data_IF_605702066750
#
_entry.id   IF_605702066750
#
_cell.length_a   1.000
_cell.length_b   1.000
_cell.length_c   1.000
_cell.angle_alpha   90.00
_cell.angle_beta   90.00
_cell.angle_gamma   90.00
#
_symmetry.space_group_name_H-M   'P 1'
#
loop_
_entity.id
_entity.type
_entity.pdbx_description
1 polymer ?
#
# COMPACT_ATOMS: atom_id res chain seq x y z
N UNK A 1 -32.75 6.73 -9.03
CA UNK A 1 -31.85 6.34 -8.57
C UNK A 1 -31.23 7.42 -8.17
N UNK A 2 -30.48 7.83 -7.12
CA UNK A 2 -29.80 8.42 -6.89
C UNK A 2 -28.20 8.27 -7.05
N UNK A 3 -27.85 8.26 -8.11
CA UNK A 3 -25.67 8.04 -7.82
C UNK A 3 -24.88 8.82 -6.81
N UNK A 4 -25.25 8.10 -5.96
CA UNK A 4 -24.35 8.26 -4.83
C UNK A 4 -22.81 8.53 -5.73
N UNK A 5 -22.00 9.66 -5.67
CA UNK A 5 -20.75 9.36 -5.38
C UNK A 5 -19.72 9.15 -4.57
N UNK A 6 -18.78 8.38 -4.61
CA UNK A 6 -17.71 7.97 -3.84
C UNK A 6 -16.73 9.10 -2.90
N UNK A 7 -16.76 9.34 -1.70
CA UNK A 7 -15.52 10.22 -0.80
C UNK A 7 -14.56 10.30 -1.91
N UNK A 8 -14.19 9.19 -2.23
CA UNK A 8 -12.73 9.46 -3.33
C UNK A 8 -12.89 9.68 -4.23
N UNK A 9 -13.95 10.18 -4.87
CA UNK A 9 -14.74 10.85 -6.30
C UNK A 9 -14.55 12.24 -6.49
N UNK A 10 -14.84 12.94 -4.97
CA UNK A 10 -14.90 14.31 -5.20
C UNK A 10 -14.27 15.51 -6.01
N UNK A 11 -13.15 14.71 -5.97
CA UNK A 11 -12.17 15.71 -7.03
C UNK A 11 -12.18 15.77 -8.15
N UNK A 12 -13.20 14.82 -8.45
CA UNK A 12 -13.09 15.24 -9.69
C UNK A 12 -14.65 15.66 -10.30
N UNK A 13 -15.58 16.09 -9.38
CA UNK A 13 -16.74 16.91 -9.19
C UNK A 13 -16.37 18.32 -9.30
N UNK A 14 -17.19 19.07 -10.32
CA UNK A 14 -16.94 20.88 -10.02
C UNK A 14 -17.68 20.68 -8.48
N UNK A 15 -17.45 21.39 -7.98
CA UNK A 15 -17.90 21.96 -6.37
C UNK A 15 -19.04 22.77 -6.77
N UNK A 16 -19.43 23.82 -7.67
CA UNK A 16 -20.51 24.23 -7.88
C UNK A 16 -21.70 23.41 -8.29
N UNK A 17 -21.76 22.10 -8.65
CA UNK A 17 -22.57 21.06 -9.13
C UNK A 17 -22.91 20.12 -7.99
N UNK A 18 -22.23 20.68 -6.42
CA UNK A 18 -22.65 19.84 -5.77
C UNK A 18 -24.03 20.29 -4.58
N UNK A 19 -25.10 19.70 -4.76
CA UNK A 19 -26.17 20.27 -4.05
C UNK A 19 -26.26 19.93 -2.69
N UNK A 20 -25.92 18.76 -2.38
CA UNK A 20 -26.35 18.58 -1.18
C UNK A 20 -24.66 17.50 -0.77
N UNK A 21 -24.37 16.88 0.75
CA UNK A 21 -23.34 16.01 0.63
C UNK A 21 -24.20 15.72 1.85
N UNK A 22 -24.17 14.21 1.96
CA UNK A 22 -25.07 13.45 2.82
C UNK A 22 -24.06 12.27 3.74
N UNK A 23 -23.68 12.15 4.75
CA UNK A 23 -23.34 10.97 5.61
C UNK A 23 -24.20 9.25 4.79
N UNK A 24 -23.47 9.00 4.00
CA UNK A 24 -24.16 7.31 4.07
C UNK A 24 -23.66 6.70 4.76
N UNK A 25 -22.67 6.57 5.77
CA UNK A 25 -22.07 5.74 6.12
C UNK A 25 -23.52 4.70 7.28
N UNK A 26 -23.65 3.67 6.65
CA UNK A 26 -24.03 2.72 7.76
C UNK A 26 -23.41 1.37 8.21
N UNK A 27 -22.87 1.28 9.30
CA UNK A 27 -22.54 0.37 10.18
C UNK A 27 -22.35 -1.09 9.92
N UNK A 28 -24.10 -1.27 9.36
CA UNK A 28 -24.16 -2.69 9.18
C UNK A 28 -23.79 -3.14 7.88
N UNK A 29 -24.24 -2.13 6.93
CA UNK A 29 -23.47 -2.52 5.71
C UNK A 29 -21.90 -2.69 5.60
N UNK A 30 -21.31 -1.76 5.95
CA UNK A 30 -19.98 -2.16 5.96
C UNK A 30 -19.51 -3.10 6.72
N UNK A 31 -20.13 -3.72 7.94
CA UNK A 31 -19.92 -5.01 8.45
C UNK A 31 -20.33 -5.84 7.30
N UNK A 32 -20.96 -5.74 6.96
CA UNK A 32 -21.73 -6.79 5.97
C UNK A 32 -20.67 -7.17 4.60
N UNK A 33 -20.31 -5.93 3.88
CA UNK A 33 -19.19 -6.06 2.98
C UNK A 33 -17.73 -6.26 3.55
N UNK A 34 -17.55 -6.26 4.59
CA UNK A 34 -16.23 -6.73 5.58
C UNK A 34 -16.26 -7.98 5.68
N UNK A 35 -17.24 -8.51 5.98
CA UNK A 35 -17.46 -9.94 6.30
C UNK A 35 -17.78 -10.85 4.77
N UNK A 36 -18.31 -10.01 3.99
CA UNK A 36 -18.06 -10.73 2.54
C UNK A 36 -16.50 -10.74 1.85
N UNK A 37 -16.05 -9.54 1.95
CA UNK A 37 -14.64 -9.66 1.23
C UNK A 37 -13.78 -10.68 2.38
N UNK A 38 -14.15 -10.68 3.43
CA UNK A 38 -13.13 -11.65 4.21
C UNK A 38 -13.45 -13.12 3.82
N UNK A 39 -14.54 -13.49 3.66
CA UNK A 39 -15.25 -14.52 3.04
C UNK A 39 -14.39 -15.09 1.62
N UNK A 40 -14.95 -14.55 0.65
CA UNK A 40 -13.61 -14.24 -0.57
C UNK A 40 -12.09 -14.51 -0.62
N UNK A 41 -11.70 -13.47 0.10
CA UNK A 41 -10.19 -13.57 0.76
C UNK A 41 -9.78 -15.16 1.12
N UNK A 42 -10.51 -15.59 1.86
CA UNK A 42 -10.56 -17.17 2.88
C UNK A 42 -10.34 -18.27 1.62
N UNK A 43 -11.43 -17.71 0.99
CA UNK A 43 -11.78 -18.67 -0.60
C UNK A 43 -10.74 -19.02 -1.31
N UNK A 44 -10.07 -17.86 -1.72
CA UNK A 44 -9.12 -17.66 -2.58
C UNK A 44 -7.60 -18.35 -1.91
N UNK A 45 -7.67 -17.59 -0.59
CA UNK A 45 -6.35 -18.30 0.31
C UNK A 45 -6.39 -19.75 0.43
N UNK A 46 -7.27 -20.49 0.36
CA UNK A 46 -7.66 -21.42 1.07
C UNK A 46 -7.00 -22.53 -0.43
N UNK A 47 -7.95 -22.28 -1.45
CA UNK A 47 -7.28 -22.74 -2.91
C UNK A 47 -5.78 -22.93 -3.12
N UNK A 48 -5.36 -21.47 -2.90
CA UNK A 48 -4.15 -21.90 -3.10
C UNK A 48 -3.26 -22.22 -2.18
N UNK A 49 -3.76 -22.53 -0.75
CA UNK A 49 -3.39 -23.55 -0.18
C UNK A 49 -3.48 -25.02 -0.26
N UNK A 50 -4.33 -25.33 -1.15
CA UNK A 50 -5.17 -26.87 -1.64
C UNK A 50 -3.82 -27.04 -2.63
N UNK A 51 -3.72 -26.09 -3.22
CA UNK A 51 -2.50 -26.78 -4.40
C UNK A 51 -1.25 -26.53 -4.20
N UNK A 52 -0.93 -26.30 -2.85
CA UNK A 52 -0.08 -26.62 -2.67
C UNK A 52 0.54 -27.98 -1.91
N UNK A 53 -0.86 -28.25 -1.29
CA UNK A 53 -0.95 -29.60 -0.40
C UNK A 53 -0.93 -30.98 -1.04
N UNK A 54 -0.40 -31.78 -0.73
CA UNK A 54 0.39 -32.85 -1.87
C UNK A 54 -0.96 -33.76 -1.27
N UNK A 55 -1.92 -33.87 -0.35
CA UNK A 55 -2.92 -34.73 0.09
C UNK A 55 -4.33 -33.84 -0.47
N UNK A 56 -4.41 -32.67 -1.08
CA UNK A 56 -5.25 -32.01 -1.52
C UNK A 56 -5.59 -32.78 -3.10
N UNK A 57 -7.14 -33.15 -3.19
CA UNK A 57 -7.46 -33.03 -4.59
C UNK A 57 -7.08 -32.55 -5.53
N UNK A 58 -6.85 -30.68 -5.52
CA UNK A 58 -6.44 -30.41 -6.18
C UNK A 58 -4.74 -29.53 -6.07
N UNK A 59 -4.26 -30.61 -5.87
CA UNK A 59 -2.74 -30.42 -5.67
C UNK A 59 -1.99 -30.45 -6.89
N UNK A 60 -1.28 -29.31 -7.46
CA UNK A 60 -0.86 -28.96 -7.79
C UNK A 60 0.51 -27.89 -7.76
N UNK A 61 1.69 -28.44 -7.42
CA UNK A 61 3.03 -27.98 -7.53
C UNK A 61 3.48 -26.97 -8.12
N UNK A 62 3.30 -26.65 -9.58
CA UNK A 62 3.30 -25.88 -10.42
C UNK A 62 2.97 -24.33 -10.46
N UNK A 63 1.52 -24.83 -10.05
CA UNK A 63 0.69 -23.70 -9.89
C UNK A 63 0.94 -22.66 -8.65
N UNK A 64 1.49 -23.75 -7.14
CA UNK A 64 1.78 -22.70 -6.32
C UNK A 64 3.03 -22.53 -5.83
N UNK A 65 4.39 -22.76 -6.93
CA UNK A 65 5.24 -22.42 -6.76
C UNK A 65 5.44 -21.35 -7.85
N UNK A 66 4.71 -21.35 -9.04
CA UNK A 66 4.78 -19.84 -9.53
C UNK A 66 4.05 -19.07 -9.44
N UNK A 67 2.49 -18.92 -8.16
CA UNK A 67 2.03 -18.29 -7.29
C UNK A 67 2.90 -17.49 -6.48
N UNK A 68 4.00 -18.30 -6.10
CA UNK A 68 5.14 -17.37 -4.86
C UNK A 68 6.02 -17.02 -5.72
N UNK A 69 6.19 -17.30 -6.67
CA UNK A 69 7.46 -16.55 -7.55
C UNK A 69 7.16 -15.15 -8.27
N UNK A 70 5.77 -15.16 -8.43
CA UNK A 70 5.12 -14.07 -8.81
C UNK A 70 5.18 -13.22 -7.62
N UNK A 71 4.93 -13.38 -6.56
CA UNK A 71 4.99 -12.46 -4.98
C UNK A 71 5.82 -12.00 -5.05
N UNK A 72 7.10 -12.71 -5.26
CA UNK A 72 8.42 -12.22 -5.37
C UNK A 72 8.94 -11.93 -6.02
N UNK A 73 8.14 -11.45 -7.44
CA UNK A 73 8.52 -10.41 -8.39
C UNK A 73 8.06 -9.12 -8.30
N UNK A 74 6.80 -9.03 -7.52
CA UNK A 74 6.37 -7.84 -7.07
C UNK A 74 6.86 -6.93 -5.99
N UNK A 75 7.35 -8.08 -5.23
CA UNK A 75 8.23 -7.41 -4.16
C UNK A 75 9.14 -6.81 -4.21
N UNK A 76 10.30 -7.37 -5.75
CA UNK A 76 11.32 -6.76 -6.11
C UNK A 76 11.09 -5.80 -6.84
N UNK A 77 10.14 -5.86 -7.50
CA UNK A 77 9.38 -4.96 -8.34
C UNK A 77 9.39 -3.34 -6.92
N UNK A 78 8.50 -3.33 -6.40
CA UNK A 78 8.37 -2.28 -5.95
C UNK A 78 9.37 -1.69 -4.61
N UNK A 79 10.01 -3.01 -4.29
CA UNK A 79 11.57 -2.27 -3.85
C UNK A 79 12.44 -1.50 -4.78
N UNK A 80 12.20 -1.87 -6.11
CA UNK A 80 13.14 -1.25 -7.00
C UNK A 80 12.54 0.40 -7.93
N UNK A 81 11.13 0.28 -7.82
CA UNK A 81 10.69 1.78 -7.68
C UNK A 81 10.49 2.32 -6.99
N UNK A 82 10.29 1.91 -5.18
CA UNK A 82 10.30 2.78 -4.11
C UNK A 82 12.14 3.50 -3.91
N UNK A 83 13.50 2.52 -4.00
CA UNK A 83 14.74 2.99 -4.01
C UNK A 83 14.76 3.68 -5.38
N UNK A 84 13.99 3.28 -6.51
CA UNK A 84 14.54 4.14 -7.97
C UNK A 84 14.18 5.82 -8.41
N UNK A 85 13.06 5.93 -7.45
CA UNK A 85 12.23 7.26 -7.51
C UNK A 85 12.96 7.90 -6.09
N UNK A 86 12.85 7.55 -5.30
CA UNK A 86 13.02 8.17 -4.13
C UNK A 86 14.40 8.05 -2.70
N UNK A 87 14.54 6.92 -3.83
CA UNK A 87 16.64 6.27 -3.23
C UNK A 87 17.19 7.57 -3.25
N UNK A 88 17.56 8.52 -4.03
CA UNK A 88 18.26 10.01 -3.70
C UNK A 88 17.91 10.80 -4.78
N UNK A 89 16.47 11.55 -4.26
CA UNK A 89 16.16 12.10 -4.83
C UNK A 89 15.26 14.04 -3.88
N UNK A 90 15.41 14.83 -4.73
CA UNK A 90 14.69 16.11 -4.63
C UNK A 90 13.58 16.31 -4.72
N UNK A 91 12.78 16.24 -3.73
CA UNK A 91 11.41 16.30 -4.06
C UNK A 91 10.47 17.38 -3.31
N UNK A 92 9.70 17.87 -4.07
CA UNK A 92 8.72 19.17 -3.88
C UNK A 92 7.65 18.73 -2.90
N UNK A 93 7.41 19.69 -1.94
CA UNK A 93 6.57 18.50 -0.87
C UNK A 93 5.82 20.26 -0.48
N UNK A 94 4.35 19.83 0.31
CA UNK A 94 4.19 21.28 1.27
C UNK A 94 4.92 21.99 2.06
N UNK A 95 5.54 21.40 2.28
CA UNK A 95 6.81 22.27 3.44
C UNK A 95 8.17 22.49 2.46
N UNK A 96 7.93 22.59 1.43
CA UNK A 96 9.20 22.66 0.46
C UNK A 96 9.88 22.14 0.15
N UNK A 97 11.72 21.89 -0.59
CA UNK A 97 12.15 20.62 -1.10
C UNK A 97 12.54 20.13 0.04
N UNK A 98 12.68 19.03 -0.12
CA UNK A 98 13.44 17.84 0.79
C UNK A 98 13.98 17.26 0.06
N UNK A 99 15.43 16.22 0.48
CA UNK A 99 16.02 15.25 0.26
C UNK A 99 15.30 14.29 0.71
N UNK A 100 14.68 12.92 -0.17
CA UNK A 100 14.59 12.12 0.22
C UNK A 100 15.67 10.59 -0.14
N UNK A 101 16.20 9.78 0.96
CA UNK A 101 16.80 8.56 0.45
C UNK A 101 15.78 7.27 0.90
N UNK A 102 14.91 7.20 0.17
CA UNK A 102 14.28 6.13 0.56
C UNK A 102 15.21 4.72 0.26
N UNK A 103 14.42 3.47 1.38
CA UNK A 103 15.32 2.28 1.38
C UNK A 103 14.09 1.33 2.43
N UNK A 104 13.98 0.32 1.67
CA UNK A 104 13.48 -0.53 2.07
C UNK A 104 13.86 -1.32 3.13
N UNK A 105 13.35 -1.80 3.91
CA UNK A 105 13.89 -2.14 5.39
C UNK A 105 13.34 -3.20 5.32
N UNK A 106 12.00 -3.72 4.72
CA UNK A 106 11.80 -5.19 5.44
C UNK A 106 10.77 -5.21 4.01
N UNK A 107 10.50 -6.51 4.16
CA UNK A 107 9.76 -6.89 3.48
C UNK A 107 9.32 -8.80 3.57
N UNK A 108 7.74 -8.40 3.23
CA UNK A 108 6.61 -10.14 3.70
C UNK A 108 5.90 -9.96 2.82
N UNK A 109 6.20 -11.08 2.53
CA UNK A 109 5.36 -11.56 1.04
C UNK A 109 3.98 -10.91 -0.12
N UNK A 110 3.75 -9.87 0.63
CA UNK A 110 3.19 -8.85 0.06
C UNK A 110 2.90 -7.51 0.48
N UNK A 111 4.07 -7.20 1.31
CA UNK A 111 4.24 -6.19 1.85
C UNK A 111 5.85 -5.13 2.03
N UNK A 112 5.91 -4.08 1.72
CA UNK A 112 7.51 -3.45 1.27
C UNK A 112 7.06 -2.28 2.95
N UNK A 113 8.25 -2.42 4.00
CA UNK A 113 8.27 -1.68 4.95
C UNK A 113 9.53 -1.21 4.71
N UNK A 114 9.58 0.69 4.39
CA UNK A 114 10.25 1.52 3.96
C UNK A 114 10.40 2.77 4.96
N UNK A 115 11.83 3.30 4.91
CA UNK A 115 11.82 4.16 5.05
C UNK A 115 12.66 5.97 3.97
N UNK A 116 11.78 7.15 4.25
CA UNK A 116 12.43 7.79 3.36
C UNK A 116 13.28 8.54 4.07
N UNK A 117 13.94 8.50 4.91
CA UNK A 117 15.25 8.98 5.48
C UNK A 117 15.27 10.96 5.23
N UNK A 118 14.11 11.45 5.54
CA UNK A 118 13.99 12.68 4.80
C UNK A 118 15.02 13.65 5.40
N UNK A 119 15.49 14.53 4.70
CA UNK A 119 16.73 15.57 5.15
C UNK A 119 16.12 16.83 4.51
N UNK A 120 16.17 17.89 5.26
CA UNK A 120 16.64 19.35 4.50
C UNK A 120 17.37 19.18 3.41
N UNK A 121 17.52 20.57 2.58
CA UNK A 121 18.64 20.97 1.81
C UNK A 121 20.24 21.04 2.00
N UNK A 122 20.37 21.32 3.48
CA UNK A 122 21.36 21.68 4.63
C UNK A 122 21.96 20.30 4.99
N UNK A 123 21.29 19.28 4.53
CA UNK A 123 21.17 18.02 5.28
C UNK A 123 21.12 17.74 7.02
N UNK A 124 20.14 18.34 7.38
CA UNK A 124 19.31 18.41 8.78
C UNK A 124 18.44 17.48 8.41
N UNK A 125 18.07 16.39 9.31
CA UNK A 125 17.60 15.34 9.23
C UNK A 125 15.82 16.21 9.64
N UNK A 126 14.81 15.78 9.45
CA UNK A 126 13.66 15.68 9.08
C UNK A 126 12.81 15.07 10.43
N UNK A 127 12.44 15.41 11.26
CA UNK A 127 11.97 14.81 12.45
C UNK A 127 10.22 15.15 12.83
N UNK A 128 9.67 13.83 13.60
CA UNK A 128 8.30 14.09 14.19
C UNK A 128 7.13 14.72 13.05
N UNK A 129 6.23 15.35 13.60
CA UNK A 129 4.84 15.69 12.80
C UNK A 129 5.37 16.15 11.32
N UNK A 130 6.15 16.68 10.97
CA UNK A 130 6.43 17.04 9.99
C UNK A 130 7.35 16.04 8.70
N UNK A 131 8.16 15.21 9.47
CA UNK A 131 8.44 13.66 8.60
C UNK A 131 7.72 12.93 8.57
N UNK A 132 6.40 13.11 9.23
CA UNK A 132 5.35 11.54 9.10
C UNK A 132 4.39 12.50 7.91
N UNK A 133 4.05 13.38 8.30
CA UNK A 133 2.79 14.06 7.03
C UNK A 133 3.60 14.16 5.75
N UNK A 134 4.83 14.03 5.34
CA UNK A 134 5.81 14.21 4.33
C UNK A 134 5.98 12.71 4.31
N UNK A 135 6.21 12.04 4.86
CA UNK A 135 6.07 10.54 4.93
C UNK A 135 4.83 9.58 4.03
N UNK A 136 3.24 10.21 4.79
CA UNK A 136 1.84 9.84 4.32
C UNK A 136 2.05 10.51 2.81
N UNK A 137 2.13 11.47 2.91
CA UNK A 137 2.30 12.37 1.38
C UNK A 137 2.83 11.26 0.23
N UNK A 138 4.48 11.21 0.73
CA UNK A 138 5.26 10.08 -0.82
C UNK A 138 5.06 8.86 -0.84
N UNK A 139 4.15 8.31 0.44
CA UNK A 139 4.15 6.86 0.37
C UNK A 139 2.69 6.67 -0.78
N UNK A 140 1.65 8.10 -0.25
CA UNK A 140 0.49 7.67 -0.91
C UNK A 140 1.10 7.88 -2.83
N UNK A 141 1.73 8.75 -3.09
CA UNK A 141 1.73 9.41 -4.64
C UNK A 141 2.82 8.20 -5.22
N UNK A 142 3.97 7.38 -4.05
CA UNK A 142 4.24 6.24 -4.42
C UNK A 142 3.65 5.21 -4.93
N UNK A 143 2.41 4.77 -4.17
CA UNK A 143 1.19 3.90 -4.46
C UNK A 143 0.63 3.72 -5.72
N UNK A 144 0.27 5.36 -6.06
CA UNK A 144 -0.49 5.47 -7.14
C UNK A 144 0.63 4.85 -8.56
N UNK A 145 1.78 5.95 -8.66
CA UNK A 145 2.82 5.94 -9.29
C UNK A 145 2.75 4.62 -9.65
N UNK A 146 3.27 3.42 -8.68
CA UNK A 146 3.58 1.62 -8.66
C UNK A 146 2.41 1.25 -9.28
N UNK A 147 1.72 1.25 -9.51
CA UNK A 147 0.20 0.52 -9.64
C UNK A 147 -0.07 1.00 -11.10
N UNK A 148 0.37 2.03 -11.54
CA UNK A 148 0.22 2.50 -13.08
C UNK A 148 1.23 1.80 -13.88
N UNK A 149 2.38 1.02 -13.28
CA UNK A 149 2.88 0.06 -13.80
C UNK A 149 2.63 -1.35 -13.68
N UNK A 150 1.45 -1.68 -12.96
CA UNK A 150 1.39 -2.99 -12.95
C UNK A 150 0.17 -3.61 -13.43
N UNK A 151 0.46 -4.70 -13.98
CA UNK A 151 -0.92 -5.15 -14.64
C UNK A 151 -2.27 -5.31 -14.05
N UNK A 152 -3.21 -5.26 -13.86
CA UNK A 152 -4.85 -5.70 -13.52
C UNK A 152 -4.70 -7.12 -12.79
N UNK A 153 -4.86 -7.68 -12.23
CA UNK A 153 -5.73 -6.60 -10.67
C UNK A 153 -4.30 -6.46 -9.69
N UNK A 154 -2.86 -6.42 -9.87
CA UNK A 154 -2.41 -5.98 -8.95
C UNK A 154 -2.04 -4.40 -9.04
N UNK A 155 -2.16 -4.13 -7.42
CA UNK A 155 -1.59 -2.33 -7.21
C UNK A 155 -0.86 -3.05 -6.06
N UNK A 156 -0.18 -1.54 -5.61
CA UNK A 156 0.56 -1.32 -4.53
C UNK A 156 0.19 -0.09 -3.70
N UNK A 157 -0.41 -0.24 -2.55
CA UNK A 157 -1.18 0.74 -1.52
C UNK A 157 -0.51 1.02 -0.52
N UNK A 158 -0.59 2.50 0.09
CA UNK A 158 -0.62 2.77 0.91
C UNK A 158 -1.32 2.44 1.95
N UNK A 159 -0.50 1.73 3.21
CA UNK A 159 -1.70 1.25 4.84
C UNK A 159 -1.48 1.57 5.81
N UNK A 160 -0.24 2.08 5.99
CA UNK A 160 -0.10 2.84 7.43
C UNK A 160 1.31 3.18 7.74
N UNK A 161 1.77 4.08 8.29
CA UNK A 161 3.17 4.75 8.57
C UNK A 161 3.34 4.17 10.46
N UNK A 162 4.18 4.22 10.75
CA UNK A 162 4.52 3.76 11.82
C UNK A 162 5.67 4.93 12.57
N UNK A 163 5.60 5.28 13.43
CA UNK A 163 6.45 5.98 14.63
C UNK A 163 6.44 5.84 16.42
N UNK A 164 6.73 5.07 16.79
CA UNK A 164 8.24 4.39 16.25
C UNK A 164 7.95 3.02 15.23
N UNK A 165 9.09 2.64 14.31
CA UNK A 165 8.95 1.16 14.25
C UNK A 165 9.79 0.16 14.82
N UNK A 166 10.17 -0.53 15.34
CA UNK A 166 11.07 -1.64 15.88
C UNK A 166 10.76 -2.94 15.22
N UNK A 167 11.34 -3.59 14.32
CA UNK A 167 11.51 -5.07 13.86
C UNK A 167 12.86 -5.72 14.66
N UNK A 168 11.67 -6.46 15.18
CA UNK A 168 12.54 -7.48 16.20
C UNK A 168 12.98 -8.65 15.65
N UNK A 169 12.42 -9.64 14.13
CA UNK A 169 12.83 -10.11 13.86
C UNK A 169 11.56 -10.88 12.56
N UNK A 170 11.83 -11.62 11.82
CA UNK A 170 11.29 -11.97 10.36
C UNK A 170 9.39 -11.93 11.13
N UNK A 171 8.41 -11.42 10.30
CA UNK A 171 7.22 -11.35 10.87
C UNK A 171 7.05 -10.94 12.34
N UNK A 172 8.36 -10.02 13.10
CA UNK A 172 7.68 -9.75 14.66
C UNK A 172 8.29 -8.02 14.55
N UNK A 173 7.82 -7.71 14.66
CA UNK A 173 7.12 -6.26 14.35
C UNK A 173 6.43 -5.31 15.36
N UNK A 174 6.60 -4.28 16.02
CA UNK A 174 5.82 -3.11 16.67
C UNK A 174 5.98 -1.90 16.31
N UNK A 175 5.24 -0.74 16.45
CA UNK A 175 4.99 0.33 15.72
C UNK A 175 3.69 0.78 15.82
#
# INVERSE_FOLDING_TARGET
>A
MEAGILKSNITTVDKNDIESITDTYNAFMKNVFDKRQLGIKVTANSLYGQCGARTSAFYDKDIAASTTATGRKLLFYGKKVIEGVYGDAIVDTKYGKVHSKAVVVYGDTDSCFMTFNLEELDGTKIKGKKALEITIELAIELGELSSKFLKAPHDLEYEKTFDPFLLLSKKRYVG
#
